data_IF_657280664148
#
_entry.id   IF_657280664148
#
_cell.length_a   1.000
_cell.length_b   1.000
_cell.length_c   1.000
_cell.angle_alpha   90.00
_cell.angle_beta   90.00
_cell.angle_gamma   90.00
#
_symmetry.space_group_name_H-M   'P 1'
#
loop_
_entity.id
_entity.type
_entity.pdbx_description
1 polymer ?
#
# COMPACT_ATOMS: atom_id res chain seq x y z
N UNK A 1 0.95 -1.11 -2.14
CA UNK A 1 -0.13 -0.29 -3.29
C UNK A 1 0.58 1.03 -3.00
N UNK A 2 0.59 2.46 -3.89
CA UNK A 2 1.19 3.35 -4.13
C UNK A 2 -0.24 4.04 -3.09
N UNK A 3 0.17 5.32 -2.76
CA UNK A 3 -0.71 6.00 -2.23
C UNK A 3 -1.95 6.79 -2.74
N UNK A 4 -1.26 6.79 -4.35
CA UNK A 4 -1.90 7.34 -5.51
C UNK A 4 -0.91 6.75 -6.58
N UNK A 5 -1.68 6.43 -7.64
CA UNK A 5 -0.94 6.48 -8.87
C UNK A 5 0.05 7.68 -9.51
N UNK A 6 1.16 7.55 -10.10
CA UNK A 6 1.50 8.31 -10.61
C UNK A 6 0.49 9.64 -11.43
N UNK A 7 0.61 10.64 -11.28
CA UNK A 7 0.19 11.82 -11.50
C UNK A 7 -0.20 13.10 -10.79
N UNK A 8 -0.93 14.29 -11.28
CA UNK A 8 -1.89 15.09 -10.27
C UNK A 8 -2.55 14.07 -9.46
N UNK A 9 -2.53 14.15 -7.85
CA UNK A 9 -3.60 13.27 -7.56
C UNK A 9 -5.25 13.92 -7.91
N UNK A 10 -5.32 15.25 -7.76
CA UNK A 10 -6.92 15.62 -8.38
C UNK A 10 -7.25 15.44 -9.84
N UNK A 11 -6.33 15.05 -10.37
CA UNK A 11 -6.80 14.85 -12.00
C UNK A 11 -7.97 13.43 -12.14
N UNK A 12 -8.20 13.61 -13.29
CA UNK A 12 -9.57 12.99 -13.76
C UNK A 12 -8.76 11.29 -13.83
N UNK A 13 -7.47 10.73 -14.32
CA UNK A 13 -7.68 9.38 -14.44
C UNK A 13 -7.36 9.13 -12.66
N UNK A 14 -6.18 9.83 -12.46
CA UNK A 14 -6.07 9.56 -10.94
C UNK A 14 -7.43 9.33 -10.07
N UNK A 15 -8.15 9.92 -9.88
CA UNK A 15 -9.48 10.30 -8.80
C UNK A 15 -10.33 8.49 -9.80
N UNK A 16 -10.35 8.25 -10.76
CA UNK A 16 -11.06 7.13 -11.61
C UNK A 16 -10.25 5.89 -11.07
N UNK A 17 -9.31 6.22 -11.04
CA UNK A 17 -8.16 5.22 -11.02
C UNK A 17 -8.60 4.72 -9.25
N UNK A 18 -8.53 5.48 -8.40
CA UNK A 18 -9.32 5.11 -6.86
C UNK A 18 -9.95 4.78 -6.78
N UNK A 19 -11.15 5.15 -7.16
CA UNK A 19 -12.81 4.70 -7.34
C UNK A 19 -12.49 3.36 -7.72
N UNK A 20 -11.94 3.05 -8.94
CA UNK A 20 -12.17 1.49 -8.60
C UNK A 20 -11.18 0.92 -8.25
N UNK A 21 -9.98 1.47 -7.91
CA UNK A 21 -9.35 0.59 -6.29
C UNK A 21 -10.64 0.56 -4.85
N UNK A 22 -10.84 1.51 -4.80
CA UNK A 22 -12.16 1.67 -3.73
C UNK A 22 -13.52 0.42 -3.78
N UNK A 23 -13.85 0.54 -5.14
CA UNK A 23 -14.51 -0.27 -5.01
C UNK A 23 -14.43 -2.13 -5.10
N UNK A 24 -12.77 -2.26 -5.71
CA UNK A 24 -12.11 -3.64 -5.24
C UNK A 24 -11.80 -3.82 -3.86
N UNK A 25 -11.83 -3.31 -3.14
CA UNK A 25 -11.53 -3.12 -2.07
C UNK A 25 -12.62 -3.56 -1.25
N UNK A 26 -13.81 -3.04 -1.58
CA UNK A 26 -15.01 -2.65 -1.04
C UNK A 26 -15.70 -4.25 -0.87
N UNK A 27 -15.17 -4.73 -2.75
CA UNK A 27 -16.24 -6.24 -2.88
C UNK A 27 -15.20 -7.11 -1.73
N UNK A 28 -13.64 -7.05 -1.56
CA UNK A 28 -12.96 -7.92 -1.44
C UNK A 28 -13.57 -8.36 0.72
N UNK A 29 -13.59 -7.29 1.09
CA UNK A 29 -13.52 -6.59 2.52
C UNK A 29 -15.12 -7.22 2.94
N UNK A 30 -15.97 -7.05 1.63
CA UNK A 30 -17.40 -7.77 2.24
C UNK A 30 -17.31 -9.12 2.03
N UNK A 31 -16.83 -10.11 0.85
CA UNK A 31 -16.44 -11.21 0.83
C UNK A 31 -15.74 -11.84 2.08
N UNK A 32 -15.01 -11.19 2.65
CA UNK A 32 -14.34 -12.00 3.70
C UNK A 32 -15.31 -11.68 5.40
N UNK A 33 -15.96 -10.53 5.20
CA UNK A 33 -16.98 -10.32 6.39
C UNK A 33 -18.28 -11.35 5.88
N UNK A 34 -18.73 -11.36 5.27
CA UNK A 34 -19.41 -12.76 4.96
C UNK A 34 -19.13 -13.80 5.28
N UNK A 35 -17.84 -14.43 5.02
CA UNK A 35 -17.10 -15.73 5.52
C UNK A 35 -17.05 -15.49 6.88
N UNK A 36 -16.85 -14.84 7.29
CA UNK A 36 -16.43 -14.71 9.24
C UNK A 36 -18.05 -14.92 9.82
N UNK A 37 -19.08 -13.76 9.07
CA UNK A 37 -20.63 -14.36 9.60
C UNK A 37 -20.99 -16.04 9.53
N UNK A 38 -20.81 -16.21 8.46
CA UNK A 38 -21.24 -17.80 7.84
C UNK A 38 -20.47 -18.81 8.80
N UNK A 39 -18.94 -18.85 9.85
CA UNK A 39 -18.71 -19.75 10.21
C UNK A 39 -19.09 -19.18 11.82
N UNK A 40 -19.35 -18.36 12.47
CA UNK A 40 -19.97 -17.48 13.20
C UNK A 40 -18.32 -16.96 14.00
N UNK A 41 -17.36 -16.73 13.50
CA UNK A 41 -16.40 -16.09 14.09
C UNK A 41 -16.44 -14.66 14.61
N UNK A 42 -15.49 -14.60 15.64
CA UNK A 42 -15.83 -13.14 16.09
C UNK A 42 -14.59 -12.34 15.26
N UNK A 43 -13.57 -12.94 14.60
CA UNK A 43 -12.42 -12.19 13.82
C UNK A 43 -12.37 -11.00 13.30
N UNK A 44 -11.98 -9.94 12.65
CA UNK A 44 -12.35 -8.87 12.15
C UNK A 44 -11.09 -8.74 10.87
N UNK A 45 -12.02 -8.55 9.63
CA UNK A 45 -12.02 -8.60 8.11
C UNK A 45 -10.44 -8.57 7.96
N UNK A 46 -9.78 -7.27 8.81
CA UNK A 46 -8.73 -6.83 8.45
C UNK A 46 -7.16 -7.87 9.07
N UNK A 47 -7.74 -9.28 9.92
CA UNK A 47 -6.77 -10.37 10.26
C UNK A 47 -6.97 -10.96 8.79
N UNK A 48 -7.08 -10.78 7.92
CA UNK A 48 -7.22 -11.57 6.91
C UNK A 48 -6.35 -10.70 5.89
N UNK A 49 -7.37 -9.50 5.41
CA UNK A 49 -7.18 -9.13 4.65
C UNK A 49 -6.41 -7.35 4.70
N UNK A 50 -5.21 -6.95 4.61
CA UNK A 50 -4.61 -5.24 4.65
C UNK A 50 -4.09 -4.63 3.68
N UNK A 51 -4.38 -3.86 3.52
CA UNK A 51 -3.85 -2.54 2.55
C UNK A 51 -2.45 -2.04 3.13
N UNK A 52 -1.59 -1.50 2.42
CA UNK A 52 -0.27 -0.69 3.04
C UNK A 52 -0.18 -0.15 1.91
N UNK A 53 0.75 1.57 2.02
CA UNK A 53 1.68 2.08 1.25
C UNK A 53 2.86 2.40 1.61
N UNK A 54 3.40 2.98 1.33
CA UNK A 54 5.01 3.41 1.77
C UNK A 54 4.87 5.43 1.41
N UNK A 55 5.66 5.52 2.68
CA UNK A 55 5.76 6.80 2.80
C UNK A 55 7.15 6.91 3.39
N UNK A 56 7.46 8.35 3.11
CA UNK A 56 8.53 9.45 3.90
C UNK A 56 8.26 10.44 4.43
N UNK A 57 9.08 10.45 5.97
CA UNK A 57 9.00 12.36 6.33
C UNK A 57 10.22 12.27 6.78
N UNK A 58 11.14 13.40 6.46
CA UNK A 58 12.46 13.40 7.14
C UNK A 58 12.57 14.67 7.78
N UNK A 59 13.28 15.46 8.87
CA UNK A 59 13.40 16.35 9.88
C UNK A 59 14.52 16.96 8.71
N UNK A 60 14.54 18.14 8.76
CA UNK A 60 15.74 19.53 7.85
C UNK A 60 17.28 18.96 8.38
N UNK A 61 17.62 18.44 7.60
CA UNK A 61 18.95 17.95 7.59
C UNK A 61 19.97 19.38 7.98
N UNK A 62 20.75 19.41 8.87
CA UNK A 62 22.34 20.13 8.92
C UNK A 62 23.47 19.88 7.35
N UNK A 63 22.77 20.94 6.67
CA UNK A 63 23.53 21.30 5.37
C UNK A 63 22.56 20.61 4.40
N UNK A 64 21.24 20.35 4.17
CA UNK A 64 20.48 19.74 3.54
C UNK A 64 20.73 21.12 2.45
N UNK A 65 20.15 20.52 0.83
CA UNK A 65 19.89 21.68 -0.18
C UNK A 65 19.04 22.34 0.60
N UNK A 66 19.10 23.92 -0.60
CA UNK A 66 18.22 24.69 -0.14
C UNK A 66 18.39 25.19 -1.63
N UNK A 67 16.63 25.26 -2.51
CA UNK A 67 16.43 24.96 -3.26
C UNK A 67 16.03 26.72 -3.62
N UNK A 68 16.50 27.22 -4.94
CA UNK A 68 16.44 28.57 -4.91
C UNK A 68 15.54 29.29 -5.15
N UNK A 69 14.24 28.89 -5.19
CA UNK A 69 12.69 29.65 -4.97
C UNK A 69 11.93 28.44 -4.55
N UNK A 70 10.32 29.10 -4.02
CA UNK A 70 9.91 27.98 -3.24
C UNK A 70 8.81 28.04 -4.44
N UNK A 71 8.27 26.77 -4.53
CA UNK A 71 6.75 26.47 -4.53
C UNK A 71 5.65 27.17 -4.93
N UNK A 72 4.72 27.65 -5.65
CA UNK A 72 3.40 28.71 -4.96
C UNK A 72 2.86 28.32 -3.87
N UNK A 73 2.85 29.11 -3.35
CA UNK A 73 2.03 29.29 -1.70
C UNK A 73 0.73 27.93 -2.02
N UNK A 74 0.11 27.62 -1.08
CA UNK A 74 -0.91 26.36 -1.02
C UNK A 74 -1.38 25.70 -2.17
N UNK A 75 -0.20 25.81 -2.73
CA UNK A 75 0.16 24.32 -3.64
C UNK A 75 0.50 22.85 -2.96
N UNK A 76 -0.37 22.00 -3.24
CA UNK A 76 0.47 20.81 -2.79
C UNK A 76 1.48 20.57 -2.87
N UNK A 77 2.49 20.83 -3.75
CA UNK A 77 4.11 21.07 -3.64
C UNK A 77 4.68 21.74 -2.36
N UNK A 78 3.96 23.21 -2.35
CA UNK A 78 4.44 23.76 -1.25
C UNK A 78 4.23 23.32 0.15
N UNK A 79 2.84 22.48 0.08
CA UNK A 79 2.40 21.85 1.12
C UNK A 79 3.56 20.93 1.42
N UNK A 80 3.20 20.15 0.79
CA UNK A 80 4.52 18.77 0.95
C UNK A 80 6.06 18.89 1.61
N UNK A 81 6.41 19.93 0.87
CA UNK A 81 7.91 20.92 0.80
C UNK A 81 7.73 21.38 2.64
N UNK A 82 7.07 21.92 3.03
CA UNK A 82 6.66 22.27 4.32
C UNK A 82 6.41 21.11 5.18
N UNK A 83 5.64 20.12 5.25
CA UNK A 83 5.16 19.29 6.21
C UNK A 83 6.31 17.80 5.67
N UNK A 84 7.47 18.00 5.02
CA UNK A 84 8.12 17.16 5.31
C UNK A 84 8.00 16.08 4.63
N UNK A 85 7.18 15.66 4.12
CA UNK A 85 6.58 14.33 3.72
C UNK A 85 6.47 13.96 2.02
N UNK A 86 6.71 12.88 1.76
CA UNK A 86 5.55 12.37 0.84
C UNK A 86 5.57 10.45 0.65
N UNK A 87 5.02 10.61 -0.61
CA UNK A 87 5.00 9.19 -0.59
C UNK A 87 6.12 8.10 -0.99
N UNK A 88 6.73 7.17 -1.06
CA UNK A 88 7.15 6.36 -1.48
C UNK A 88 6.74 5.44 -2.42
N UNK A 89 6.61 6.09 -4.01
CA UNK A 89 5.76 5.46 -5.13
C UNK A 89 6.10 3.82 -5.18
N UNK A 90 5.24 3.01 -4.75
CA UNK A 90 5.22 1.59 -5.15
C UNK A 90 5.21 1.60 -6.84
N UNK A 91 5.95 1.24 -7.67
CA UNK A 91 6.04 0.73 -8.59
C UNK A 91 6.07 -0.58 -9.01
N UNK A 92 6.28 -1.44 -8.13
CA UNK A 92 6.37 -2.60 -8.13
C UNK A 92 5.47 -3.51 -8.34
N UNK A 93 5.57 -4.68 -9.31
CA UNK A 93 4.53 -5.41 -10.10
C UNK A 93 5.25 -7.16 -9.86
N UNK A 94 4.98 -7.21 -8.59
CA UNK A 94 5.44 -8.65 -7.55
C UNK A 94 4.22 -9.09 -6.76
N UNK A 95 4.15 -10.57 -6.60
CA UNK A 95 3.43 -11.34 -5.77
C UNK A 95 4.45 -12.20 -5.06
N UNK A 96 4.80 -12.51 -3.70
CA UNK A 96 5.27 -13.44 -2.82
C UNK A 96 4.37 -14.40 -2.33
N UNK A 97 4.22 -15.66 -2.67
CA UNK A 97 3.57 -16.84 -1.74
C UNK A 97 4.38 -17.94 -1.06
N UNK A 98 3.29 -17.95 0.10
CA UNK A 98 4.06 -18.87 1.10
C UNK A 98 5.85 -18.51 1.15
N UNK A 99 6.34 -17.94 0.85
CA UNK A 99 8.13 -17.68 0.86
C UNK A 99 8.48 -19.08 -0.31
N UNK A 100 7.88 -19.53 -1.21
CA UNK A 100 8.15 -20.73 -1.57
C UNK A 100 7.92 -20.19 -3.32
N UNK A 101 7.16 -19.61 -3.51
CA UNK A 101 6.89 -19.05 -5.35
C UNK A 101 6.72 -17.12 -5.04
N UNK A 102 7.45 -17.15 -6.48
CA UNK A 102 7.92 -15.61 -6.41
C UNK A 102 7.26 -14.97 -7.75
N UNK A 103 6.28 -14.33 -8.10
CA UNK A 103 6.05 -13.53 -9.40
C UNK A 103 6.80 -12.06 -9.76
N UNK A 104 8.22 -12.03 -10.57
CA UNK A 104 8.27 -10.66 -10.89
C UNK A 104 7.73 -10.13 -12.50
N UNK A 105 6.92 -8.72 -12.78
CA UNK A 105 7.41 -8.68 -13.73
C UNK A 105 6.41 -7.13 -14.22
N UNK A 106 6.43 -6.58 -15.20
CA UNK A 106 5.69 -5.51 -15.43
C UNK A 106 4.25 -5.14 -15.63
N UNK A 107 3.74 -6.11 -15.45
CA UNK A 107 1.82 -6.15 -15.23
C UNK A 107 1.46 -5.89 -13.89
N UNK A 108 0.55 -4.58 -14.23
CA UNK A 108 -0.01 -4.52 -12.73
C UNK A 108 -1.29 -5.39 -12.92
N UNK A 109 -1.53 -5.21 -11.55
CA UNK A 109 -3.02 -5.96 -11.04
C UNK A 109 -4.27 -4.73 -11.46
N UNK A 110 -4.38 -4.60 -12.67
CA UNK A 110 -5.42 -4.10 -13.08
C UNK A 110 -6.26 -4.54 -14.46
N UNK A 111 -6.87 -4.42 -15.65
CA UNK A 111 -7.60 -4.65 -16.57
C UNK A 111 -6.40 -4.08 -17.80
N UNK A 112 -6.07 -2.80 -17.76
CA UNK A 112 -4.70 -2.78 -18.74
C UNK A 112 -3.38 -3.71 -19.05
N UNK A 113 -3.32 -4.03 -17.63
CA UNK A 113 -2.19 -5.50 -17.68
C UNK A 113 -2.56 -6.77 -18.20
N UNK A 114 -3.62 -7.15 -17.26
CA UNK A 114 -4.55 -8.44 -17.08
C UNK A 114 -4.84 -9.27 -17.99
N UNK A 115 -5.59 -7.93 -18.99
CA UNK A 115 -6.80 -8.38 -19.73
C UNK A 115 -5.96 -9.16 -21.39
N UNK A 116 -4.87 -9.18 -21.28
CA UNK A 116 -4.10 -10.04 -22.53
C UNK A 116 -4.39 -8.78 -24.16
N UNK A 117 -5.25 -8.20 -23.99
CA UNK A 117 -5.53 -7.80 -25.51
C UNK A 117 -5.26 -6.17 -25.30
N UNK A 118 -4.78 -5.66 -24.35
CA UNK A 118 -4.39 -4.40 -24.16
C UNK A 118 -3.18 -4.07 -24.20
N UNK A 119 -2.32 -3.28 -22.99
CA UNK A 119 -1.16 -3.35 -22.88
C UNK A 119 -0.29 -4.92 -22.97
N UNK A 120 1.00 -4.86 -23.85
CA UNK A 120 1.79 -6.05 -23.92
C UNK A 120 2.46 -6.19 -22.56
N UNK A 121 2.70 -7.07 -22.01
CA UNK A 121 3.08 -7.58 -20.50
C UNK A 121 4.62 -8.59 -20.59
N UNK A 122 5.19 -8.99 -19.49
CA UNK A 122 5.80 -9.86 -19.43
C UNK A 122 6.31 -10.04 -17.99
N UNK A 123 6.19 -11.24 -17.48
CA UNK A 123 6.55 -11.79 -16.15
C UNK A 123 6.94 -12.96 -15.91
N UNK A 124 7.73 -13.27 -15.46
CA UNK A 124 8.13 -14.25 -14.96
C UNK A 124 8.25 -15.04 -13.17
N UNK A 125 7.80 -16.31 -13.75
CA UNK A 125 7.30 -16.93 -11.96
C UNK A 125 8.55 -17.86 -12.07
N UNK A 126 8.59 -18.02 -10.33
CA UNK A 126 10.01 -19.32 -10.05
C UNK A 126 9.60 -19.46 -8.23
N UNK A 127 10.38 -20.80 -8.65
CA UNK A 127 10.50 -21.03 -7.20
C UNK A 127 11.90 -21.96 -7.01
N UNK A 128 12.31 -22.26 -5.88
CA UNK A 128 13.20 -23.24 -5.82
C UNK A 128 12.90 -24.66 -5.55
N UNK A 129 13.05 -25.68 -6.10
CA UNK A 129 12.48 -27.07 -5.80
C UNK A 129 12.93 -28.01 -4.78
N UNK A 130 14.21 -27.29 -3.68
CA UNK A 130 14.71 -27.73 -2.79
C UNK A 130 13.85 -26.68 -1.24
N UNK A 131 13.56 -26.01 -1.92
CA UNK A 131 12.95 -24.52 -0.63
C UNK A 131 11.16 -25.31 -0.39
N UNK A 132 10.77 -25.94 -1.43
CA UNK A 132 9.22 -26.44 -1.49
C UNK A 132 8.54 -27.39 -0.30
N UNK A 133 7.39 -27.09 0.28
CA UNK A 133 6.35 -27.86 0.47
C UNK A 133 6.79 -28.90 2.01
N UNK A 134 8.10 -28.54 2.49
CA UNK A 134 8.90 -29.19 3.78
C UNK A 134 8.71 -28.24 4.72
N UNK A 135 8.31 -28.77 5.95
CA UNK A 135 8.67 -27.83 7.03
C UNK A 135 9.82 -28.15 7.46
N UNK A 136 10.02 -26.23 7.46
CA UNK A 136 11.85 -26.10 7.78
C UNK A 136 12.43 -25.76 6.34
N UNK A 137 11.88 -25.90 5.03
CA UNK A 137 12.53 -26.08 4.10
C UNK A 137 12.43 -24.86 3.50
N UNK A 138 11.51 -23.29 4.44
CA UNK A 138 11.07 -22.77 3.08
C UNK A 138 12.14 -21.02 3.41
N UNK A 139 13.04 -21.25 3.99
CA UNK A 139 14.56 -20.36 4.21
C UNK A 139 14.96 -20.34 2.92
N UNK A 140 14.54 -20.05 1.63
CA UNK A 140 15.21 -20.13 0.25
C UNK A 140 15.45 -18.47 -0.01
N UNK A 141 15.77 -18.38 -1.38
CA UNK A 141 15.82 -16.83 -1.67
C UNK A 141 15.14 -15.90 -1.89
N UNK A 142 13.36 -16.95 -1.59
CA UNK A 142 12.15 -16.08 -1.77
C UNK A 142 11.81 -15.61 -0.37
N UNK A 143 12.19 -16.66 0.58
CA UNK A 143 11.85 -16.03 2.46
C UNK A 143 13.11 -14.90 2.67
N UNK A 144 14.39 -15.13 1.74
CA UNK A 144 15.53 -14.08 2.43
C UNK A 144 15.21 -12.57 1.58
N UNK A 145 14.47 -12.66 0.52
CA UNK A 145 13.74 -11.20 -0.18
C UNK A 145 12.90 -10.71 0.20
N UNK A 146 12.05 -11.70 0.74
CA UNK A 146 11.01 -11.34 1.27
C UNK A 146 11.26 -10.35 2.94
N UNK A 147 12.30 -11.14 3.38
CA UNK A 147 12.75 -10.74 4.93
C UNK A 147 13.46 -9.35 4.83
N UNK A 148 14.39 -8.98 3.59
CA UNK A 148 15.08 -7.78 2.88
C UNK A 148 13.73 -6.48 2.84
N UNK A 149 12.80 -6.55 1.81
CA UNK A 149 11.74 -6.02 1.84
C UNK A 149 11.01 -5.62 2.92
N UNK A 150 10.69 -6.69 3.71
CA UNK A 150 10.53 -5.98 4.98
C UNK A 150 11.22 -5.24 6.17
N UNK A 151 12.10 -5.83 5.82
CA UNK A 151 13.68 -4.79 7.08
C UNK A 151 13.52 -2.79 6.08
N UNK A 152 13.19 -2.89 4.77
CA UNK A 152 13.68 -2.34 4.20
C UNK A 152 12.10 -0.76 4.23
N UNK A 153 11.25 -1.93 4.32
CA UNK A 153 9.64 -1.06 5.17
C UNK A 153 9.34 -0.66 6.38
N UNK A 154 10.03 -1.56 7.12
CA UNK A 154 10.13 -1.69 8.12
C UNK A 154 10.96 -0.86 9.77
N UNK A 155 12.33 -1.46 8.85
CA UNK A 155 13.39 -0.93 9.55
C UNK A 155 13.70 -1.66 11.07
N UNK A 156 12.96 -2.65 10.95
CA UNK A 156 12.93 -4.01 11.99
C UNK A 156 12.90 -5.22 11.73
N UNK A 157 13.48 -6.35 12.61
CA UNK A 157 13.24 -7.74 11.98
C UNK A 157 12.32 -8.14 13.76
N UNK A 158 11.74 -8.81 13.51
CA UNK A 158 10.66 -9.40 14.38
C UNK A 158 10.54 -10.73 14.17
N UNK A 159 10.59 -11.69 15.08
CA UNK A 159 10.59 -13.11 15.38
C UNK A 159 9.09 -13.53 14.61
N UNK A 160 7.56 -12.92 14.93
CA UNK A 160 6.73 -12.93 14.31
C UNK A 160 6.70 -12.69 12.67
N UNK A 161 7.80 -12.41 11.80
CA UNK A 161 7.48 -12.27 10.55
C UNK A 161 8.28 -13.12 10.09
N UNK A 162 8.28 -14.12 10.86
CA UNK A 162 9.04 -15.63 10.31
C UNK A 162 7.89 -16.48 9.94
N UNK A 163 6.54 -16.10 10.07
CA UNK A 163 5.00 -16.89 10.53
C UNK A 163 4.33 -16.25 9.56
N UNK A 164 4.44 -14.97 8.56
CA UNK A 164 3.24 -14.54 7.86
C UNK A 164 1.58 -14.16 8.35
N UNK A 165 1.81 -15.68 7.57
CA UNK A 165 0.18 -16.32 7.79
C UNK A 165 -0.56 -16.18 9.80
N UNK A 166 0.57 -15.87 10.49
CA UNK A 166 0.44 -15.71 11.79
C UNK A 166 -0.73 -14.37 12.28
N UNK A 167 -1.24 -14.59 12.84
CA UNK A 167 -2.24 -13.67 13.56
C UNK A 167 -1.22 -12.51 14.25
N UNK A 168 -0.57 -12.81 15.10
CA UNK A 168 0.72 -12.00 15.57
C UNK A 168 1.46 -11.01 14.52
N UNK A 169 1.30 -11.45 13.42
CA UNK A 169 1.93 -10.99 12.73
C UNK A 169 1.51 -9.81 11.60
N UNK A 170 0.10 -10.83 11.88
CA UNK A 170 -0.48 -9.55 11.10
C UNK A 170 -0.65 -8.28 12.09
N UNK A 171 -1.42 -8.54 13.55
CA UNK A 171 -1.27 -7.61 14.33
C UNK A 171 0.22 -6.63 14.91
N UNK A 172 1.01 -7.25 14.37
CA UNK A 172 1.97 -6.13 14.44
C UNK A 172 2.37 -5.40 13.61
N UNK A 173 2.03 -5.74 11.99
CA UNK A 173 2.29 -5.20 10.91
C UNK A 173 1.21 -3.80 10.57
N UNK A 174 -0.19 -4.23 10.99
CA UNK A 174 -1.36 -3.61 11.40
C UNK A 174 -1.08 -2.10 12.69
N UNK A 175 -0.35 -2.39 13.71
CA UNK A 175 0.20 -1.18 14.70
C UNK A 175 1.44 -0.33 14.29
N UNK A 176 2.41 -0.98 13.61
CA UNK A 176 3.74 -0.54 13.37
C UNK A 176 2.77 0.60 11.85
N UNK A 177 2.06 -0.05 10.80
CA UNK A 177 1.14 0.56 9.86
C UNK A 177 0.47 1.97 10.21
N UNK A 178 -0.16 1.74 11.54
CA UNK A 178 -1.17 2.87 12.09
C UNK A 178 -0.38 3.69 12.63
N UNK A 179 0.81 3.31 13.27
CA UNK A 179 1.53 4.44 14.13
C UNK A 179 2.39 5.17 13.29
N UNK A 180 2.71 4.99 12.40
CA UNK A 180 3.68 5.62 11.10
C UNK A 180 2.47 6.26 10.22
N UNK A 181 1.03 5.83 9.95
CA UNK A 181 0.12 6.48 9.67
C UNK A 181 0.11 8.10 10.27
N UNK A 182 -0.41 7.80 11.70
CA UNK A 182 -0.43 8.88 12.57
C UNK A 182 0.66 9.89 12.75
N UNK A 183 1.96 9.44 12.50
CA UNK A 183 3.09 10.16 11.99
C UNK A 183 3.40 10.47 10.99
N UNK A 184 2.65 10.39 10.10
CA UNK A 184 2.81 10.64 8.74
C UNK A 184 1.81 11.80 8.63
N UNK A 185 0.88 11.24 8.72
CA UNK A 185 -0.25 12.61 8.69
C UNK A 185 -0.09 13.86 10.07
N UNK A 186 0.42 13.64 10.38
CA UNK A 186 0.33 14.42 12.22
C UNK A 186 0.70 16.00 11.71
N UNK A 187 0.92 17.17 12.46
CA UNK A 187 1.10 18.28 11.92
C UNK A 187 2.35 18.35 12.68
N UNK A 188 2.87 17.98 13.14
CA UNK A 188 4.35 18.09 13.83
C UNK A 188 5.31 17.25 12.38
N UNK A 189 6.58 17.85 12.19
CA UNK A 189 7.26 16.91 11.35
C UNK A 189 8.30 16.53 12.21
N UNK A 190 8.13 15.36 11.97
CA UNK A 190 8.94 14.26 12.76
C UNK A 190 9.62 13.11 11.90
N UNK A 191 10.80 12.55 12.15
CA UNK A 191 11.20 11.93 11.03
C UNK A 191 11.12 10.68 11.20
N UNK A 192 10.04 9.82 9.88
CA UNK A 192 10.26 8.50 10.09
C UNK A 192 11.25 7.27 10.70
N UNK A 193 12.33 7.66 11.19
CA UNK A 193 13.43 6.79 11.01
C UNK A 193 13.14 5.43 10.64
N UNK A 194 13.24 5.82 9.07
CA UNK A 194 13.59 4.82 8.04
C UNK A 194 12.21 3.92 8.25
N UNK A 195 11.24 3.84 8.98
CA UNK A 195 9.62 2.67 8.64
C UNK A 195 9.14 3.78 7.77
N UNK A 196 9.25 2.88 6.47
CA UNK A 196 8.27 3.62 5.25
C UNK A 196 6.95 2.99 5.05
N UNK A 197 6.94 1.62 6.06
CA UNK A 197 5.11 1.41 5.34
C UNK A 197 4.02 1.79 6.54
N UNK A 198 3.06 2.32 6.24
CA UNK A 198 1.64 2.89 6.44
C UNK A 198 0.62 2.12 5.90
N UNK A 199 -0.40 1.99 7.29
CA UNK A 199 -1.39 1.54 6.67
C UNK A 199 -1.75 2.11 5.50
N UNK A 200 -3.13 1.94 4.36
CA UNK A 200 -3.79 2.93 3.66
C UNK A 200 -4.68 3.24 4.48
N UNK A 201 -4.73 4.74 3.78
CA UNK A 201 -6.04 5.22 4.76
C UNK A 201 -7.08 5.20 4.28
N UNK A 202 -7.69 3.81 5.05
CA UNK A 202 -9.06 3.68 4.96
C UNK A 202 -9.53 2.60 5.85
N UNK A 203 -10.60 3.22 6.66
CA UNK A 203 -10.89 2.40 8.27
C UNK A 203 -12.28 1.02 7.99
N UNK A 204 -12.07 -0.26 8.24
CA UNK A 204 -12.90 -1.22 7.79
C UNK A 204 -13.51 -1.76 8.49
N UNK A 205 -14.74 -1.42 8.36
CA UNK A 205 -15.95 -2.13 9.68
C UNK A 205 -15.96 -3.39 9.91
N UNK A 206 -16.68 -4.04 10.62
CA UNK A 206 -17.06 -5.22 10.84
C UNK A 206 -18.10 -6.02 10.03
N UNK A 207 -18.66 -5.54 9.01
CA UNK A 207 -19.50 -6.08 8.44
C UNK A 207 -18.48 -5.64 6.86
N UNK A 208 -17.52 -5.06 6.81
CA UNK A 208 -16.51 -5.07 5.78
C UNK A 208 -17.13 -3.85 4.62
N UNK A 209 -17.65 -2.80 5.19
CA UNK A 209 -17.59 -1.43 4.72
C UNK A 209 -15.96 -0.73 4.86
N UNK A 210 -16.30 -0.30 3.64
CA UNK A 210 -14.62 0.63 3.92
C UNK A 210 -14.83 1.83 3.97
N UNK A 211 -14.49 2.67 4.99
CA UNK A 211 -14.66 4.01 5.07
C UNK A 211 -13.40 4.64 5.00
N UNK A 212 -14.02 6.31 5.03
CA UNK A 212 -12.93 6.98 4.38
C UNK A 212 -12.11 7.72 6.15
N UNK A 213 -11.10 7.95 6.09
CA UNK A 213 -10.13 8.87 7.09
C UNK A 213 -9.99 9.63 7.35
N UNK A 214 -10.37 10.41 8.70
CA UNK A 214 -9.44 11.97 8.00
C UNK A 214 -10.24 12.85 7.56
N UNK A 215 -11.53 12.90 7.32
CA UNK A 215 -11.95 13.94 6.20
C UNK A 215 -12.00 13.19 4.76
N UNK A 216 -11.42 12.39 4.69
CA UNK A 216 -11.10 11.46 3.27
C UNK A 216 -10.42 11.86 2.52
N UNK A 217 -9.27 12.43 3.08
CA UNK A 217 -8.02 13.55 1.72
C UNK A 217 -6.93 12.65 2.31
N UNK A 218 -5.98 12.31 0.80
CA UNK A 218 -4.84 12.47 1.11
C UNK A 218 -3.92 13.95 1.86
N UNK A 219 -2.69 13.59 3.07
CA UNK A 219 -2.18 14.69 3.65
C UNK A 219 -1.62 15.42 2.23
N UNK A 220 -1.92 16.69 2.68
CA UNK A 220 -1.15 17.67 1.63
C UNK A 220 -1.51 18.07 0.35
N UNK A 221 -2.75 17.72 0.56
CA UNK A 221 -3.33 17.51 -0.99
C UNK A 221 -4.99 18.10 -0.91
N UNK A 222 -6.03 18.35 -2.03
CA UNK A 222 -7.60 18.15 -2.12
C UNK A 222 -7.87 16.77 -3.01
N UNK A 223 -7.66 15.94 -3.02
CA UNK A 223 -7.14 14.50 -3.33
C UNK A 223 -8.22 13.78 -2.55
N UNK A 224 -9.33 13.14 -2.93
CA UNK A 224 -10.16 12.02 -2.30
C UNK A 224 -9.67 10.71 -2.28
N UNK A 225 -9.35 10.29 -1.12
CA UNK A 225 -8.94 8.99 -0.70
C UNK A 225 -9.84 7.86 -1.67
N UNK A 226 -11.09 7.99 -1.32
CA UNK A 226 -12.26 6.89 -2.28
C UNK A 226 -12.18 7.29 -3.66
N UNK A 227 -11.36 8.28 -4.52
CA UNK A 227 -11.37 8.87 -5.47
C UNK A 227 -12.88 9.23 -5.68
N UNK A 228 -12.96 9.79 -7.12
CA UNK A 228 -14.30 9.98 -7.90
C UNK A 228 -14.31 9.21 -9.15
N UNK A 229 -15.56 8.75 -9.51
CA UNK A 229 -15.93 8.15 -11.18
C UNK A 229 -15.75 9.49 -12.16
N UNK A 230 -15.13 8.69 -12.99
CA UNK A 230 -15.06 10.31 -14.05
C UNK A 230 -16.08 9.94 -15.33
N UNK A 231 -16.58 10.86 -15.08
CA UNK A 231 -17.74 11.66 -16.65
C UNK A 231 -17.51 11.23 -17.72
N UNK A 232 -16.03 11.82 -18.06
CA UNK A 232 -14.92 12.15 -19.02
C UNK A 232 -14.47 10.59 -19.87
N UNK A 233 -13.51 10.08 -19.08
CA UNK A 233 -12.93 8.58 -19.31
C UNK A 233 -13.91 7.47 -19.21
N UNK A 234 -13.78 6.92 -20.25
CA UNK A 234 -14.53 5.39 -20.42
C UNK A 234 -13.66 4.30 -19.35
N UNK A 235 -14.15 3.80 -18.89
CA UNK A 235 -13.47 2.73 -17.98
C UNK A 235 -12.05 1.74 -19.07
N UNK A 236 -12.28 1.84 -20.21
CA UNK A 236 -10.95 1.24 -20.74
C UNK A 236 -9.98 1.73 -20.39
N UNK A 237 -10.02 3.14 -20.23
CA UNK A 237 -8.66 4.24 -19.51
C UNK A 237 -7.94 3.89 -18.82
N UNK A 238 -8.62 3.22 -17.77
CA UNK A 238 -8.29 3.86 -16.27
C UNK A 238 -9.12 2.57 -15.22
N UNK A 239 -9.09 1.55 -16.30
CA UNK A 239 -9.20 0.05 -15.71
C UNK A 239 -7.62 -0.73 -16.10
#
# INVERSE_FOLDING_TARGET
MPMWPEGVPESEPVQDILHWTRLTMAMMYKLIAQAIQEVGASSHPTDYLNFFCLANREEKGCGEYIPPASPPHSSNYWKAQNNRRFMIYVHSKIMLVDDEYIVIGSANINQRSMGGERDTEIAIGCYQPEHVGKEGSREGDIHKYRMSLWYEHIAKVEAAFLEPQSIECVSVLRRIGKEMWDVYRGDAVVDMRGVHIVSYPVDISEDGRVEDVDGGKFPDTNSLIKGRRSMLLPPVCTT
#
